data_IF_432291145657
#
_entry.id   IF_432291145657
#
_cell.length_a   1.000
_cell.length_b   1.000
_cell.length_c   1.000
_cell.angle_alpha   90.00
_cell.angle_beta   90.00
_cell.angle_gamma   90.00
#
_symmetry.space_group_name_H-M   'P 1'
#
loop_
_entity.id
_entity.type
_entity.pdbx_description
1 polymer ?
#
# COMPACT_ATOMS: atom_id res chain seq x y z
N UNK A 1 -0.76 -17.76 15.00
CA UNK A 1 -2.04 -17.65 14.56
C UNK A 1 -2.69 -17.80 15.60
N UNK A 2 -4.05 -17.14 15.44
CA UNK A 2 -5.38 -16.58 16.94
C UNK A 2 -6.30 -17.94 17.00
N UNK A 3 -7.04 -18.09 17.58
CA UNK A 3 -7.90 -18.99 17.63
C UNK A 3 -9.57 -17.95 16.57
N UNK A 4 -10.02 -19.08 16.12
CA UNK A 4 -11.57 -18.38 15.40
C UNK A 4 -12.01 -17.16 15.96
N UNK A 5 -12.22 -17.24 17.11
CA UNK A 5 -13.27 -16.22 18.03
C UNK A 5 -12.30 -15.26 17.90
N UNK A 6 -11.03 -15.49 17.72
CA UNK A 6 -9.99 -13.68 17.79
C UNK A 6 -10.47 -13.23 16.64
N UNK A 7 -9.85 -13.65 15.80
CA UNK A 7 -10.24 -13.39 14.36
C UNK A 7 -11.12 -13.22 13.20
N UNK A 8 -12.05 -14.31 13.62
CA UNK A 8 -13.44 -13.64 12.71
C UNK A 8 -14.30 -12.65 13.52
N UNK A 9 -14.43 -12.64 14.63
CA UNK A 9 -15.16 -11.71 15.95
C UNK A 9 -15.01 -10.42 15.87
N UNK A 10 -13.45 -10.61 16.90
CA UNK A 10 -12.95 -9.31 17.23
C UNK A 10 -12.16 -8.57 16.13
N UNK A 11 -11.55 -9.24 15.04
CA UNK A 11 -10.28 -8.14 14.21
C UNK A 11 -10.75 -8.57 13.06
N UNK A 12 -12.09 -9.32 12.41
CA UNK A 12 -12.58 -8.81 11.14
C UNK A 12 -13.44 -7.54 10.87
N UNK A 13 -12.90 -6.57 10.45
CA UNK A 13 -13.25 -5.38 9.65
C UNK A 13 -14.64 -5.37 8.85
N UNK A 14 -15.82 -6.25 9.80
CA UNK A 14 -16.78 -6.24 8.73
C UNK A 14 -17.63 -4.82 8.66
N UNK A 15 -18.70 -4.43 7.68
CA UNK A 15 -19.47 -3.59 7.34
C UNK A 15 -20.26 -3.47 8.46
N UNK A 16 -20.37 -2.02 8.86
CA UNK A 16 -21.65 -1.09 9.61
C UNK A 16 -20.98 -1.39 11.37
N UNK A 17 -19.56 -2.06 11.82
CA UNK A 17 -19.52 -2.62 12.77
C UNK A 17 -17.80 -1.77 13.27
N UNK A 18 -17.95 -1.42 14.26
CA UNK A 18 -16.88 -0.72 15.14
C UNK A 18 -15.91 -1.01 15.57
N UNK A 19 -14.54 -1.32 15.11
CA UNK A 19 -13.50 -1.83 15.24
C UNK A 19 -12.66 -1.00 15.55
N UNK A 20 -11.24 -1.30 17.07
CA UNK A 20 -10.28 -1.52 17.03
C UNK A 20 -9.03 -1.28 16.04
N UNK A 21 -8.28 -0.35 15.49
CA UNK A 21 -7.10 -0.53 14.07
C UNK A 21 -5.67 -0.02 14.68
N UNK A 22 -4.49 -0.19 14.33
CA UNK A 22 -3.30 0.72 13.62
C UNK A 22 -3.66 1.21 12.53
N UNK A 23 -3.41 2.23 12.67
CA UNK A 23 -3.52 2.99 11.72
C UNK A 23 -2.28 3.89 11.52
N UNK A 24 -2.17 3.87 9.60
CA UNK A 24 -0.94 4.50 9.23
C UNK A 24 -1.86 5.93 8.35
N UNK A 25 -1.43 7.00 8.75
CA UNK A 25 -1.90 8.09 7.67
C UNK A 25 -0.69 8.30 6.86
N UNK A 26 -0.87 8.94 5.67
CA UNK A 26 0.04 9.35 4.50
C UNK A 26 -0.61 10.83 3.84
N UNK A 27 -0.45 11.86 4.50
CA UNK A 27 -0.41 13.35 3.83
C UNK A 27 0.78 13.25 2.58
N UNK A 28 -0.18 13.25 1.19
CA UNK A 28 0.92 12.38 -0.22
C UNK A 28 0.38 14.11 -0.59
N UNK A 29 1.25 14.23 -2.11
CA UNK A 29 1.24 15.43 -2.87
C UNK A 29 0.47 14.08 -4.23
N UNK A 30 -0.27 15.28 -5.26
CA UNK A 30 -0.42 14.46 -6.40
C UNK A 30 0.52 13.21 -7.46
N UNK A 31 1.74 13.46 -6.88
CA UNK A 31 2.67 12.49 -7.56
C UNK A 31 3.01 11.45 -6.46
N UNK A 32 2.50 11.25 -5.34
CA UNK A 32 2.78 10.56 -4.61
C UNK A 32 3.89 10.87 -3.66
N UNK A 33 4.14 11.71 -3.79
CA UNK A 33 5.14 11.93 -2.46
C UNK A 33 4.80 12.23 -1.30
N UNK A 34 5.50 11.57 -0.24
CA UNK A 34 5.22 11.62 1.60
C UNK A 34 5.16 13.15 1.60
N UNK A 35 4.44 13.92 2.37
CA UNK A 35 4.71 15.35 3.02
C UNK A 35 4.84 15.23 4.39
N UNK A 36 3.72 13.78 5.04
CA UNK A 36 3.66 13.99 6.30
C UNK A 36 3.38 12.29 6.66
N UNK A 37 3.47 11.85 7.80
CA UNK A 37 2.86 10.45 8.45
C UNK A 37 2.78 10.71 9.53
N UNK A 38 1.22 9.37 9.98
CA UNK A 38 1.01 9.40 11.29
C UNK A 38 0.82 7.85 11.38
N UNK A 39 1.22 7.42 12.79
CA UNK A 39 0.89 6.22 12.48
C UNK A 39 -0.09 6.03 14.30
N UNK A 40 -0.76 5.36 14.88
CA UNK A 40 -1.45 5.78 16.01
C UNK A 40 -2.64 4.57 15.62
N UNK A 41 -3.02 4.57 17.03
CA UNK A 41 -4.56 3.54 17.31
C UNK A 41 -5.48 4.25 17.43
N UNK A 42 -6.43 3.58 16.21
CA UNK A 42 -7.86 4.34 16.55
C UNK A 42 -9.23 3.23 16.21
N UNK A 43 -9.94 4.05 15.89
CA UNK A 43 -11.38 3.34 16.06
C UNK A 43 -11.92 3.67 14.68
N UNK A 44 -12.33 2.40 13.92
CA UNK A 44 -12.97 2.70 12.32
C UNK A 44 -14.27 1.87 12.36
N UNK A 45 -14.80 1.92 11.32
CA UNK A 45 -16.89 1.65 10.96
C UNK A 45 -16.40 1.50 9.33
N UNK A 46 -16.13 -0.22 8.90
CA UNK A 46 -15.77 -0.18 7.78
C UNK A 46 -17.79 0.17 6.86
N UNK A 47 -17.65 0.97 5.79
CA UNK A 47 -18.66 1.29 5.26
C UNK A 47 -19.13 0.09 3.94
N UNK A 48 -18.06 -0.74 3.45
CA UNK A 48 -18.48 -1.91 2.41
C UNK A 48 -17.77 -3.18 2.66
N UNK A 49 -17.87 -3.99 2.11
CA UNK A 49 -16.99 -5.14 2.02
C UNK A 49 -16.93 -5.50 0.45
N UNK A 50 -16.06 -5.55 -0.23
CA UNK A 50 -15.72 -5.66 -1.66
C UNK A 50 -15.08 -6.47 -1.68
N UNK A 51 -15.61 -7.55 -2.50
CA UNK A 51 -14.68 -8.33 -3.59
C UNK A 51 -13.82 -8.18 -4.40
N UNK A 52 -12.42 -9.01 -4.91
CA UNK A 52 -11.98 -8.36 -6.45
C UNK A 52 -12.81 -7.80 -7.07
N UNK A 53 -13.56 -8.76 -8.13
CA UNK A 53 -14.30 -8.34 -8.96
C UNK A 53 -15.49 -7.31 -8.42
N UNK A 54 -15.70 -6.70 -7.65
CA UNK A 54 -16.58 -6.00 -7.73
C UNK A 54 -15.71 -4.42 -7.26
N UNK A 55 -14.62 -4.41 -6.98
CA UNK A 55 -13.95 -3.40 -6.93
C UNK A 55 -12.65 -2.99 -8.51
N UNK A 56 -12.78 -3.49 -9.22
CA UNK A 56 -12.11 -3.38 -10.69
C UNK A 56 -13.40 -3.21 -11.21
N UNK A 57 -14.88 -3.99 -11.46
CA UNK A 57 -16.16 -3.01 -11.88
C UNK A 57 -16.27 -1.90 -11.41
N UNK A 58 -15.94 -0.96 -10.66
CA UNK A 58 -15.93 0.27 -9.75
C UNK A 58 -14.70 0.92 -10.51
N UNK A 59 -13.49 0.29 -9.97
CA UNK A 59 -12.44 0.96 -11.16
C UNK A 59 -12.86 1.02 -12.84
N UNK A 60 -13.85 0.63 -13.52
CA UNK A 60 -13.83 0.30 -14.37
C UNK A 60 -14.90 1.36 -14.82
N UNK A 61 -16.12 1.67 -13.86
CA UNK A 61 -17.02 2.88 -13.78
C UNK A 61 -18.08 2.28 -14.12
N UNK A 62 -18.69 0.59 -13.99
CA UNK A 62 -19.63 -0.26 -13.48
C UNK A 62 -20.31 0.02 -12.29
N UNK A 63 -21.69 0.42 -11.92
CA UNK A 63 -22.13 0.22 -11.37
C UNK A 63 -22.22 -0.56 -10.30
N UNK A 64 -22.25 -0.44 -8.61
CA UNK A 64 -22.19 -1.34 -8.09
C UNK A 64 -24.31 -1.82 -7.52
N UNK A 65 -24.63 -2.56 -8.16
CA UNK A 65 -25.79 -2.75 -7.75
C UNK A 65 -26.48 -3.31 -6.45
N UNK A 66 -25.24 -4.50 -6.22
CA UNK A 66 -25.93 -5.41 -5.17
C UNK A 66 -25.11 -5.90 -4.06
N UNK A 67 -24.38 -4.21 -3.87
CA UNK A 67 -23.80 -4.10 -2.43
C UNK A 67 -24.59 -3.71 -1.51
N UNK A 68 -23.76 -4.33 0.01
CA UNK A 68 -24.37 -3.70 1.55
C UNK A 68 -23.47 -2.69 1.86
N UNK A 69 -23.94 -1.62 1.65
CA UNK A 69 -23.22 -0.06 1.75
C UNK A 69 -23.80 0.27 2.94
N UNK A 70 -23.46 0.67 4.01
CA UNK A 70 -23.51 1.17 4.98
C UNK A 70 -24.24 2.76 4.94
N UNK A 71 -25.49 3.19 5.32
CA UNK A 71 -26.05 4.14 4.95
C UNK A 71 -25.45 5.16 5.13
N UNK A 72 -24.24 5.68 5.54
CA UNK A 72 -23.61 6.79 5.97
C UNK A 72 -22.98 7.08 4.78
N UNK A 73 -23.09 6.51 3.57
CA UNK A 73 -21.93 6.68 2.71
C UNK A 73 -22.60 6.36 1.60
N UNK A 74 -22.26 6.90 0.30
CA UNK A 74 -23.04 6.41 -1.08
C UNK A 74 -22.32 5.86 -2.04
N UNK A 75 -22.83 5.19 -3.26
CA UNK A 75 -21.61 4.02 -3.66
C UNK A 75 -21.16 4.74 -4.85
N UNK A 76 -21.15 6.21 -5.19
CA UNK A 76 -20.52 6.96 -6.16
C UNK A 76 -19.17 7.28 -5.22
N UNK A 77 -19.70 8.19 -4.02
CA UNK A 77 -17.90 8.09 -2.86
C UNK A 77 -17.51 7.05 -3.08
N UNK A 78 -17.59 5.35 -3.13
CA UNK A 78 -17.13 4.69 -2.67
C UNK A 78 -15.87 4.50 -4.22
N UNK A 79 -17.15 4.66 -5.85
CA UNK A 79 -16.34 4.39 -6.75
C UNK A 79 -15.09 5.40 -6.81
N UNK A 80 -15.58 7.05 -6.03
CA UNK A 80 -14.60 7.96 -6.59
C UNK A 80 -13.13 7.29 -6.13
N UNK A 81 -13.59 7.26 -4.66
CA UNK A 81 -11.97 6.85 -3.81
C UNK A 81 -11.13 5.50 -4.32
N UNK A 82 -12.01 4.35 -4.99
CA UNK A 82 -11.42 3.40 -5.57
C UNK A 82 -10.12 3.82 -6.65
N UNK A 83 -11.03 4.87 -7.07
CA UNK A 83 -9.93 5.56 -8.30
C UNK A 83 -9.29 6.29 -8.23
N UNK A 84 -9.22 6.81 -7.61
CA UNK A 84 -8.08 7.97 -6.86
C UNK A 84 -6.97 6.73 -6.27
N UNK A 85 -7.11 6.43 -5.44
CA UNK A 85 -6.16 5.16 -4.83
C UNK A 85 -6.17 4.20 -5.90
N UNK A 86 -6.32 3.89 -7.26
CA UNK A 86 -6.01 3.67 -8.34
C UNK A 86 -5.01 4.27 -8.92
N UNK A 87 -5.35 5.58 -9.23
CA UNK A 87 -4.59 6.55 -10.24
C UNK A 87 -2.88 6.25 -9.06
N UNK A 88 -3.18 6.83 -7.63
CA UNK A 88 -2.06 6.90 -6.81
C UNK A 88 -1.38 5.42 -7.22
N UNK A 89 -1.92 4.44 -7.04
CA UNK A 89 -1.29 2.85 -6.99
C UNK A 89 -0.55 2.29 -8.02
N UNK A 90 -1.17 3.27 -9.44
CA UNK A 90 -0.28 3.39 -10.53
C UNK A 90 1.33 4.04 -10.40
N UNK A 91 0.96 5.44 -10.55
CA UNK A 91 1.95 6.59 -10.37
C UNK A 91 3.17 5.67 -9.32
N UNK A 92 2.75 5.02 -7.78
CA UNK A 92 3.85 4.51 -6.89
C UNK A 92 4.39 3.52 -7.54
N UNK A 93 3.95 2.54 -8.63
CA UNK A 93 4.03 1.54 -9.41
C UNK A 93 5.74 1.73 -10.32
N UNK A 94 4.69 3.34 -10.99
CA UNK A 94 6.02 3.15 -12.06
C UNK A 94 6.83 3.92 -11.70
N UNK A 95 6.95 4.73 -10.30
CA UNK A 95 8.13 5.30 -9.23
C UNK A 95 9.03 4.43 -9.12
N UNK A 96 8.50 2.99 -8.87
CA UNK A 96 9.49 2.39 -8.14
C UNK A 96 9.63 1.69 -9.32
N UNK A 97 9.41 1.02 -10.37
CA UNK A 97 10.05 0.43 -11.32
C UNK A 97 11.23 1.58 -12.06
N UNK A 98 10.96 2.57 -12.17
CA UNK A 98 11.66 3.08 -12.74
C UNK A 98 13.22 3.41 -11.67
N UNK A 99 13.32 3.52 -10.46
CA UNK A 99 14.46 3.11 -9.95
C UNK A 99 14.72 1.92 -10.67
N UNK A 100 14.74 0.79 -11.28
CA UNK A 100 15.38 -0.10 -11.62
C UNK A 100 15.47 0.10 -13.21
N UNK A 101 14.98 1.23 -13.31
CA UNK A 101 15.06 1.30 -15.20
C UNK A 101 14.40 -0.43 -15.65
N UNK A 102 13.62 -0.47 -15.51
CA UNK A 102 12.53 -1.32 -15.94
C UNK A 102 11.23 -0.95 -16.04
N UNK A 103 10.00 -1.69 -17.51
CA UNK A 103 8.61 -1.47 -17.63
C UNK A 103 7.73 -1.71 -16.44
N UNK A 104 7.00 -1.13 -16.27
CA UNK A 104 5.85 -1.61 -15.10
C UNK A 104 5.19 -3.10 -14.98
N UNK A 105 5.33 -3.49 -16.60
CA UNK A 105 4.82 -4.88 -17.42
C UNK A 105 6.04 -5.92 -17.31
N UNK A 106 7.27 -5.29 -17.03
CA UNK A 106 8.75 -6.13 -16.80
C UNK A 106 8.37 -7.34 -15.46
N UNK A 107 8.80 -8.94 -16.11
CA UNK A 107 8.90 -9.97 -15.59
C UNK A 107 9.60 -9.93 -13.93
N UNK A 108 9.14 -11.16 -13.46
CA UNK A 108 10.04 -11.05 -12.32
C UNK A 108 12.01 -11.69 -11.98
N UNK A 109 11.82 -11.92 -13.47
CA UNK A 109 13.11 -12.47 -14.00
C UNK A 109 13.81 -10.86 -14.71
N UNK A 110 12.99 -10.02 -15.26
CA UNK A 110 13.77 -9.35 -15.83
C UNK A 110 14.04 -7.74 -14.43
N UNK A 111 13.53 -8.01 -13.67
CA UNK A 111 13.61 -7.46 -12.39
C UNK A 111 14.79 -7.78 -11.60
N UNK A 112 14.44 -9.01 -11.63
CA UNK A 112 16.07 -9.74 -10.70
C UNK A 112 16.86 -9.18 -11.16
N UNK A 113 17.56 -9.32 -12.73
CA UNK A 113 18.51 -9.45 -13.54
C UNK A 113 18.87 -7.87 -13.24
N UNK A 114 17.89 -7.16 -13.47
CA UNK A 114 18.41 -5.17 -13.38
C UNK A 114 18.35 -5.25 -11.90
N UNK A 115 18.23 -5.44 -10.71
CA UNK A 115 18.32 -5.52 -9.50
C UNK A 115 20.11 -5.90 -9.36
N UNK A 116 20.44 -6.88 -9.66
CA UNK A 116 21.71 -7.80 -9.71
C UNK A 116 22.30 -6.79 -10.79
N UNK A 117 22.40 -6.24 -11.84
CA UNK A 117 23.59 -5.49 -12.63
C UNK A 117 23.27 -3.58 -12.02
N UNK A 118 22.58 -3.07 -11.27
CA UNK A 118 22.69 -1.93 -10.93
C UNK A 118 23.03 -2.18 -9.12
N UNK A 119 23.16 -3.37 -8.41
CA UNK A 119 23.73 -3.93 -6.93
C UNK A 119 25.41 -3.98 -7.38
N UNK A 120 25.65 -4.08 -8.65
CA UNK A 120 27.44 -4.41 -8.63
C UNK A 120 27.61 -2.93 -9.06
N UNK A 121 27.44 -2.12 -10.03
CA UNK A 121 27.70 -1.11 -9.61
C UNK A 121 27.36 -0.20 -9.04
N UNK A 122 26.34 0.09 -8.25
CA UNK A 122 26.91 0.75 -6.84
C UNK A 122 26.71 0.28 -5.33
N UNK A 123 27.79 -0.50 -5.42
CA UNK A 123 28.23 -1.47 -4.14
C UNK A 123 29.26 -0.16 -3.91
N UNK A 124 29.14 0.17 -2.41
CA UNK A 124 29.88 1.58 -1.71
C UNK A 124 31.01 0.91 -1.84
N UNK A 125 31.41 0.16 -1.26
CA UNK A 125 32.72 -0.46 -1.45
C UNK A 125 33.86 -0.84 -2.42
N UNK A 126 33.34 -0.55 -3.72
CA UNK A 126 33.93 -0.19 -4.57
C UNK A 126 33.91 1.02 -5.70
N UNK A 127 33.77 2.00 -5.05
CA UNK A 127 33.66 3.35 -4.65
C UNK A 127 34.86 4.32 -4.31
N UNK A 128 35.76 4.82 -4.91
CA UNK A 128 36.93 5.42 -5.07
C UNK A 128 36.89 6.51 -3.61
N UNK A 129 36.06 7.88 -4.19
CA UNK A 129 35.82 8.72 -3.37
C UNK A 129 34.99 8.52 -1.89
N UNK A 130 34.97 9.55 -1.27
CA UNK A 130 34.03 9.53 -0.24
C UNK A 130 32.26 10.13 -0.66
N UNK A 131 32.69 11.05 -1.19
CA UNK A 131 31.16 11.63 -1.28
C UNK A 131 30.69 10.48 -2.49
N UNK A 132 31.41 9.47 -3.20
CA UNK A 132 30.73 8.95 -4.10
C UNK A 132 30.36 7.74 -3.55
N UNK A 133 30.87 7.07 -2.39
CA UNK A 133 30.58 5.77 -1.36
C UNK A 133 29.09 6.47 -0.82
N UNK A 134 28.89 7.93 -0.43
CA UNK A 134 27.85 8.33 0.19
C UNK A 134 26.68 8.20 -1.08
N UNK A 135 26.90 8.64 -1.82
CA UNK A 135 25.91 8.71 -3.32
C UNK A 135 25.51 6.98 -3.60
N UNK A 136 26.53 6.16 -3.59
CA UNK A 136 26.70 5.05 -3.70
C UNK A 136 25.20 4.64 -3.02
N UNK A 137 26.02 4.69 -1.63
CA UNK A 137 25.64 3.63 -0.45
C UNK A 137 23.57 4.62 -0.55
N UNK A 138 23.55 5.33 -0.81
CA UNK A 138 22.09 6.23 -0.95
C UNK A 138 20.96 4.92 -2.29
N UNK A 139 21.66 5.03 -3.25
CA UNK A 139 21.13 4.46 -4.28
C UNK A 139 21.15 3.10 -4.24
N UNK A 140 21.92 2.54 -4.00
CA UNK A 140 22.19 1.17 -3.27
C UNK A 140 20.67 0.52 -2.61
N UNK A 141 20.66 1.36 -1.67
CA UNK A 141 19.37 1.77 -1.06
C UNK A 141 18.26 1.48 -1.27
N UNK A 142 17.62 2.32 -1.93
CA UNK A 142 16.84 2.48 -2.90
C UNK A 142 16.76 1.53 -3.77
N UNK A 143 17.40 1.19 -4.92
CA UNK A 143 17.27 -0.26 -5.89
C UNK A 143 17.19 -1.35 -4.76
N UNK A 144 17.63 -1.41 -3.30
CA UNK A 144 17.38 -2.79 -2.87
C UNK A 144 15.84 -2.79 -2.28
N UNK A 145 15.21 -1.69 -1.74
CA UNK A 145 13.83 -1.19 -1.59
C UNK A 145 12.79 -1.38 -2.25
N UNK A 146 13.30 -0.92 -3.74
CA UNK A 146 13.06 -1.12 -5.03
C UNK A 146 12.27 -2.60 -5.50
N UNK A 147 13.62 -3.16 -5.30
CA UNK A 147 13.42 -4.94 -5.68
C UNK A 147 12.67 -5.67 -4.67
N UNK A 148 12.84 -5.15 -3.02
CA UNK A 148 12.06 -6.14 -2.00
C UNK A 148 10.63 -5.94 -2.49
N UNK A 149 10.14 -4.71 -2.55
CA UNK A 149 8.89 -4.11 -2.98
C UNK A 149 8.24 -5.23 -3.98
N UNK A 150 9.29 -5.21 -5.43
CA UNK A 150 8.72 -5.71 -6.53
C UNK A 150 8.88 -6.74 -7.12
N UNK A 151 9.95 -7.63 -6.47
CA UNK A 151 10.38 -9.52 -6.48
C UNK A 151 9.52 -10.22 -6.09
N UNK A 152 8.56 -9.89 -4.56
CA UNK A 152 7.61 -10.80 -4.11
C UNK A 152 6.29 -10.69 -4.92
N UNK A 153 5.88 -12.01 -5.32
CA UNK A 153 4.28 -11.60 -5.61
C UNK A 153 3.12 -10.92 -4.82
N UNK A 154 3.37 -11.45 -3.46
CA UNK A 154 2.53 -11.35 -2.67
C UNK A 154 2.71 -9.48 -2.64
N UNK A 155 3.62 -9.31 -2.08
CA UNK A 155 3.90 -7.95 -1.80
C UNK A 155 3.39 -7.15 -3.21
N UNK A 156 3.29 -7.19 -4.30
CA UNK A 156 3.39 -7.14 -5.32
C UNK A 156 1.69 -6.92 -5.23
N UNK A 157 0.96 -7.99 -4.94
CA UNK A 157 -0.27 -8.49 -4.81
C UNK A 157 -0.99 -7.53 -3.27
N UNK A 158 -0.04 -7.15 -2.73
CA UNK A 158 -0.94 -6.29 -0.95
C UNK A 158 -1.28 -5.01 -1.44
N UNK A 159 -2.57 -5.43 -2.13
CA UNK A 159 -3.91 -4.86 -2.47
C UNK A 159 -4.61 -3.76 -1.74
N UNK A 160 -4.35 -4.07 -0.54
CA UNK A 160 -4.97 -3.63 1.12
C UNK A 160 -4.51 -2.46 1.02
N UNK A 161 -5.15 -1.67 0.21
CA UNK A 161 -5.41 -0.20 0.53
C UNK A 161 -6.90 -0.55 0.72
N UNK A 162 -7.70 0.16 2.30
CA UNK A 162 -8.84 -0.09 2.11
C UNK A 162 -9.28 1.67 2.77
N UNK A 163 -10.30 2.50 2.12
CA UNK A 163 -10.06 3.64 2.33
C UNK A 163 -10.80 3.76 3.41
N UNK A 164 -10.58 4.88 3.56
CA UNK A 164 -11.58 5.59 4.97
C UNK A 164 -11.46 7.19 4.86
N UNK A 165 -12.52 8.05 4.87
CA UNK A 165 -12.47 9.63 4.41
C UNK A 165 -12.65 9.98 6.04
N UNK A 166 -11.73 10.87 6.57
CA UNK A 166 -11.22 11.28 7.58
C UNK A 166 -10.94 13.23 6.94
N UNK A 167 -12.80 13.80 7.04
CA UNK A 167 -12.60 14.94 7.14
C UNK A 167 -11.84 15.50 5.69
N UNK A 168 -11.86 15.01 4.67
CA UNK A 168 -12.42 16.02 3.38
C UNK A 168 -10.43 15.57 2.99
N UNK A 169 -9.39 15.05 3.27
CA UNK A 169 -8.04 14.58 2.62
C UNK A 169 -8.30 13.07 2.04
N UNK A 170 -7.65 13.08 1.32
CA UNK A 170 -7.52 11.78 0.84
C UNK A 170 -6.27 10.81 1.96
N UNK A 171 -6.79 9.93 2.89
CA UNK A 171 -6.23 8.84 3.75
C UNK A 171 -6.11 7.74 2.88
N UNK A 172 -5.16 7.88 2.67
CA UNK A 172 -4.62 6.08 2.54
C UNK A 172 -3.72 5.52 4.09
N UNK A 173 -5.10 4.48 4.29
CA UNK A 173 -5.01 3.69 5.45
C UNK A 173 -4.11 2.20 4.98
N UNK A 174 -2.58 2.13 5.47
CA UNK A 174 -2.74 1.30 5.02
C UNK A 174 -2.78 0.46 6.37
N UNK A 175 -3.83 -0.53 6.55
CA UNK A 175 -4.51 -1.08 8.11
C UNK A 175 -3.05 -2.26 8.29
N UNK A 176 -2.57 -1.95 8.79
CA UNK A 176 -1.52 -3.07 9.08
C UNK A 176 -2.30 -3.55 10.39
N UNK A 177 -3.11 -4.87 10.16
CA UNK A 177 -3.31 -5.80 11.24
C UNK A 177 -2.13 -6.65 11.82
N UNK A 178 -1.09 -5.83 12.64
CA UNK A 178 0.22 -6.38 13.55
C UNK A 178 -0.90 -6.83 14.60
N UNK A 179 -0.86 -8.02 14.81
CA UNK A 179 -1.09 -8.73 15.55
C UNK A 179 0.19 -8.29 17.31
N UNK A 180 -0.21 -7.53 17.60
CA UNK A 180 0.75 -7.08 18.42
C UNK A 180 -0.11 -8.15 19.76
N UNK A 181 1.14 -9.54 19.93
CA UNK A 181 1.01 -10.12 21.13
C UNK A 181 1.38 -8.99 22.24
N UNK A 182 0.66 -9.61 23.58
CA UNK A 182 0.73 -8.92 24.61
C UNK A 182 1.94 -8.99 25.17
N UNK A 183 2.38 -7.65 25.26
CA UNK A 183 3.16 -7.42 26.67
C UNK A 183 3.22 -6.21 26.70
N UNK A 184 2.62 -5.65 27.95
CA UNK A 184 3.16 -4.48 28.97
C UNK A 184 1.98 -4.57 29.52
N UNK A 185 1.71 -4.85 31.00
CA UNK A 185 1.72 -4.82 31.85
C UNK A 185 2.06 -5.70 33.04
#
# INVERSE_FOLDING_TARGET
MLPPTISEEARSLNPGVERLTSSAVFAMTKEGKIVNKWLGKTVIKSCVKLSYTDAQKAIDGHILGDLVVAPERSTLAIIHDLKVLNGLAKQLRAARTSVLNVPTTASANEIRERYRALSVIFRPDKQSGERTRDTAAVEFLEIQKAYEVSSDPLIRLDRYVRIFDVGGSIVIKKCLITSFGQEAL
#
